data_IF_239888389205
#
_entry.id   IF_239888389205
#
_cell.length_a   1.000
_cell.length_b   1.000
_cell.length_c   1.000
_cell.angle_alpha   90.00
_cell.angle_beta   90.00
_cell.angle_gamma   90.00
#
_symmetry.space_group_name_H-M   'P 1'
#
loop_
_entity.id
_entity.type
_entity.pdbx_description
1 polymer ?
#
# COMPACT_ATOMS: atom_id res chain seq x y z
N UNK A 1 17.34 18.13 29.82
CA UNK A 1 17.05 17.18 30.57
C UNK A 1 15.26 16.64 29.60
N UNK A 2 15.55 15.48 28.81
CA UNK A 2 13.84 15.31 27.83
C UNK A 2 13.24 14.95 29.10
N UNK A 3 11.85 15.97 28.39
CA UNK A 3 10.88 15.96 28.92
C UNK A 3 9.99 14.27 28.38
N UNK A 4 9.03 14.41 29.09
CA UNK A 4 8.02 13.48 28.72
C UNK A 4 8.21 12.05 28.18
N UNK A 5 9.42 11.41 28.47
CA UNK A 5 9.96 10.86 27.70
C UNK A 5 8.96 9.08 27.12
N UNK A 6 8.80 8.58 26.33
CA UNK A 6 8.18 7.46 26.07
C UNK A 6 9.23 6.41 25.02
N UNK A 7 9.15 5.35 25.37
CA UNK A 7 9.54 4.54 24.59
C UNK A 7 8.89 3.99 23.72
N UNK A 8 9.25 3.91 22.14
CA UNK A 8 8.55 3.36 20.91
C UNK A 8 8.92 2.39 19.88
N UNK A 9 8.43 1.72 18.83
CA UNK A 9 8.91 0.91 18.91
C UNK A 9 9.19 1.08 17.53
N UNK A 10 9.78 0.89 16.43
CA UNK A 10 10.09 0.38 15.05
C UNK A 10 10.25 -1.13 14.96
N UNK A 11 11.37 -1.25 13.96
CA UNK A 11 12.57 -2.63 13.96
C UNK A 11 12.88 -2.68 15.50
N UNK A 12 13.11 -1.58 16.33
CA UNK A 12 14.03 -2.17 17.47
C UNK A 12 13.49 -0.89 18.31
N UNK A 13 13.49 -0.87 19.98
CA UNK A 13 13.06 0.32 20.94
C UNK A 13 14.14 1.44 20.74
N UNK A 14 13.36 2.52 20.89
CA UNK A 14 14.12 4.26 20.75
C UNK A 14 12.81 4.79 21.57
N UNK A 15 13.67 5.80 21.95
CA UNK A 15 13.07 6.86 23.18
C UNK A 15 12.69 8.54 22.50
N UNK A 16 11.16 8.38 22.16
CA UNK A 16 10.97 9.62 22.11
C UNK A 16 10.72 11.00 23.07
N UNK A 17 10.68 12.15 23.13
CA UNK A 17 10.35 13.14 24.13
C UNK A 17 10.69 14.59 23.65
N UNK A 18 10.43 15.61 24.90
CA UNK A 18 10.83 16.78 24.30
C UNK A 18 12.23 17.40 24.83
N UNK A 19 12.98 18.05 23.90
CA UNK A 19 14.14 18.93 24.43
C UNK A 19 14.07 20.07 23.88
N UNK A 20 14.06 21.78 25.44
CA UNK A 20 14.03 22.80 24.69
C UNK A 20 12.65 23.04 23.87
N UNK A 21 11.55 22.51 23.53
CA UNK A 21 10.45 22.81 23.44
C UNK A 21 10.58 21.83 21.58
N UNK A 22 11.73 20.89 21.27
CA UNK A 22 11.38 20.28 19.91
C UNK A 22 11.69 18.75 20.56
N UNK A 23 10.72 18.31 19.31
CA UNK A 23 10.14 16.57 19.68
C UNK A 23 12.00 16.25 19.12
N UNK A 24 12.54 14.95 20.08
CA UNK A 24 13.87 14.35 19.64
C UNK A 24 13.18 13.29 19.89
N UNK A 25 14.23 12.28 19.64
CA UNK A 25 14.00 10.63 19.28
C UNK A 25 15.56 10.39 19.66
N UNK A 26 15.82 9.78 20.52
CA UNK A 26 17.27 9.08 20.47
C UNK A 26 17.18 7.14 20.61
N UNK A 27 17.79 7.16 19.33
CA UNK A 27 17.73 5.68 18.40
C UNK A 27 18.78 5.35 18.70
N UNK A 28 19.07 4.12 19.18
CA UNK A 28 20.26 3.53 19.83
C UNK A 28 20.72 2.73 18.37
N UNK A 29 21.98 2.91 18.14
CA UNK A 29 22.61 1.50 17.15
C UNK A 29 24.05 1.58 17.27
N UNK A 30 24.47 0.58 16.14
CA UNK A 30 25.90 -0.32 16.96
C UNK A 30 26.81 0.56 16.38
N UNK A 31 27.72 1.01 17.01
CA UNK A 31 29.01 1.80 15.92
C UNK A 31 29.43 0.46 15.23
N UNK A 32 29.76 0.64 14.02
CA UNK A 32 30.09 -0.37 12.64
C UNK A 32 30.96 0.68 11.84
N UNK A 33 31.95 -0.18 11.09
CA UNK A 33 33.02 0.67 9.95
C UNK A 33 32.64 -0.13 8.99
N UNK A 34 31.38 -0.82 8.60
CA UNK A 34 31.54 -1.18 7.27
C UNK A 34 29.46 -1.21 7.00
N UNK A 35 29.11 -0.28 6.43
CA UNK A 35 27.63 -0.47 6.18
C UNK A 35 26.59 -1.41 5.45
N UNK A 36 27.78 -2.21 4.54
CA UNK A 36 27.54 -3.37 3.91
C UNK A 36 26.94 -4.59 4.73
N UNK A 37 27.34 -4.65 6.13
CA UNK A 37 26.90 -5.66 6.90
C UNK A 37 26.23 -4.85 8.39
N UNK A 38 25.08 -4.65 7.48
CA UNK A 38 24.39 -4.11 9.32
C UNK A 38 23.79 -4.76 10.51
N UNK A 39 23.90 -4.62 11.50
CA UNK A 39 23.41 -5.28 12.90
C UNK A 39 21.59 -5.31 12.80
N UNK A 40 21.76 -3.80 12.38
CA UNK A 40 20.21 -3.17 12.74
C UNK A 40 20.09 -2.15 11.36
N UNK A 41 19.19 -2.07 10.98
CA UNK A 41 18.54 -0.33 10.10
C UNK A 41 18.99 0.64 10.21
N UNK A 42 19.37 0.65 11.89
CA UNK A 42 19.49 2.38 12.67
C UNK A 42 20.92 2.16 12.01
N UNK A 43 21.96 1.22 11.97
CA UNK A 43 23.45 1.10 12.52
C UNK A 43 23.96 2.00 11.39
N UNK A 44 23.02 2.01 9.62
CA UNK A 44 23.57 2.96 8.50
C UNK A 44 23.07 4.12 8.40
N UNK A 45 22.49 4.66 9.50
CA UNK A 45 21.62 5.99 9.46
C UNK A 45 22.98 6.94 9.53
N UNK A 46 23.99 7.28 10.22
CA UNK A 46 25.22 7.91 10.26
C UNK A 46 25.82 7.85 8.83
N UNK A 47 26.41 6.52 8.42
CA UNK A 47 26.91 6.84 6.62
C UNK A 47 25.80 7.49 5.84
N UNK A 48 24.59 7.18 5.87
CA UNK A 48 23.88 7.63 5.07
C UNK A 48 23.91 9.24 4.87
N UNK A 49 23.98 9.83 6.29
CA UNK A 49 24.55 11.07 7.05
C UNK A 49 25.32 11.59 6.01
N UNK A 50 26.44 10.59 6.32
CA UNK A 50 27.92 11.77 5.78
C UNK A 50 27.70 11.19 4.36
N UNK A 51 26.99 10.32 3.50
CA UNK A 51 26.93 10.37 2.39
C UNK A 51 26.35 11.59 1.79
N UNK A 52 25.24 12.27 2.15
CA UNK A 52 24.72 13.26 1.69
C UNK A 52 25.53 14.51 2.21
N UNK A 53 25.80 14.61 3.43
CA UNK A 53 26.65 15.48 3.87
C UNK A 53 27.77 15.93 2.65
N UNK A 54 28.57 14.98 2.50
CA UNK A 54 29.67 15.41 1.59
C UNK A 54 29.34 16.03 0.05
N UNK A 55 27.99 15.74 0.05
CA UNK A 55 27.27 16.01 -1.59
C UNK A 55 26.69 17.13 -1.62
N UNK A 56 25.78 17.01 -0.89
CA UNK A 56 24.77 18.32 -0.90
C UNK A 56 25.25 19.56 -0.72
N UNK A 57 24.76 20.73 -1.62
CA UNK A 57 24.87 22.06 -1.48
C UNK A 57 23.94 22.85 -0.65
N UNK A 58 23.56 24.18 -0.28
CA UNK A 58 22.41 24.91 0.07
C UNK A 58 21.65 24.69 -0.71
N UNK A 59 21.80 24.95 -2.09
CA UNK A 59 20.57 25.03 -3.45
C UNK A 59 20.13 23.56 -3.08
N UNK A 60 20.92 22.24 -3.28
CA UNK A 60 19.96 20.86 -3.25
C UNK A 60 19.26 21.21 -2.00
N UNK A 61 19.23 21.54 -0.97
CA UNK A 61 18.35 21.22 0.34
C UNK A 61 17.49 22.15 0.33
N UNK A 62 17.23 23.30 -0.45
CA UNK A 62 16.21 23.90 -0.99
C UNK A 62 15.68 23.50 -1.91
N UNK A 63 15.97 22.75 -2.67
CA UNK A 63 15.48 21.56 -3.92
C UNK A 63 14.14 20.41 -3.10
N UNK A 64 15.56 19.75 -2.04
CA UNK A 64 14.79 18.64 -1.25
C UNK A 64 13.62 19.08 -0.63
N UNK A 65 13.60 20.27 0.10
CA UNK A 65 12.59 20.79 0.73
C UNK A 65 11.34 20.97 -0.19
N UNK A 66 11.81 21.73 -1.42
CA UNK A 66 10.57 22.35 -2.28
C UNK A 66 9.78 20.54 -2.55
N UNK A 67 10.71 19.56 -2.98
CA UNK A 67 10.25 18.35 -2.98
C UNK A 67 9.73 17.56 -2.12
N UNK A 68 9.99 17.34 -1.11
CA UNK A 68 9.12 17.14 0.02
C UNK A 68 7.67 17.94 0.34
N UNK A 69 7.74 19.47 -0.22
CA UNK A 69 6.68 19.71 -0.12
C UNK A 69 5.41 19.15 -1.05
N UNK A 70 5.94 19.26 -2.29
CA UNK A 70 5.12 18.57 -3.48
C UNK A 70 4.75 17.51 -3.01
N UNK A 71 5.77 16.48 -2.66
CA UNK A 71 5.01 14.88 -2.37
C UNK A 71 4.29 15.16 -0.87
N UNK A 72 4.27 16.00 -0.08
CA UNK A 72 3.26 16.28 0.72
C UNK A 72 1.78 17.08 0.06
N UNK A 73 1.98 18.04 -0.84
CA UNK A 73 0.60 18.36 -1.52
C UNK A 73 -0.08 17.21 -1.85
N UNK A 74 0.68 16.08 -2.83
CA UNK A 74 0.07 14.84 -2.82
C UNK A 74 -0.17 13.79 -2.18
N UNK A 75 0.08 14.35 -0.86
CA UNK A 75 -0.42 13.47 0.40
C UNK A 75 0.70 11.85 0.09
N UNK A 76 1.58 12.29 -0.32
CA UNK A 76 2.21 10.29 -0.37
C UNK A 76 3.82 10.81 -0.13
N UNK A 77 4.18 11.46 0.75
CA UNK A 77 5.49 12.14 1.16
C UNK A 77 5.74 10.60 2.68
N UNK A 78 6.48 10.28 3.09
CA UNK A 78 6.53 9.16 4.31
C UNK A 78 6.85 7.78 3.91
N UNK A 79 7.29 7.11 4.22
CA UNK A 79 7.72 5.54 3.99
C UNK A 79 7.03 4.60 5.34
N UNK A 80 6.14 5.56 6.50
CA UNK A 80 5.27 4.50 7.22
C UNK A 80 4.64 3.52 6.36
N UNK A 81 4.19 2.39 7.40
CA UNK A 81 3.40 2.08 6.35
C UNK A 81 1.69 2.19 6.09
N UNK A 82 1.21 3.49 6.61
CA UNK A 82 -0.22 4.00 6.20
C UNK A 82 -0.23 4.78 4.72
N UNK A 83 1.35 5.19 4.98
CA UNK A 83 1.53 5.99 3.65
C UNK A 83 2.33 5.43 2.09
N UNK A 84 3.29 4.46 2.63
CA UNK A 84 3.90 3.62 1.42
C UNK A 84 4.12 4.25 0.10
N UNK A 85 4.73 5.56 0.74
CA UNK A 85 5.24 6.65 -0.52
C UNK A 85 6.76 7.21 -0.13
N UNK A 86 7.30 8.18 -0.52
CA UNK A 86 8.45 8.41 -0.76
C UNK A 86 9.24 9.01 0.78
N UNK A 87 9.72 7.74 1.22
CA UNK A 87 10.92 8.55 2.73
C UNK A 87 11.88 9.96 1.98
N UNK A 88 11.72 10.24 3.35
CA UNK A 88 13.27 11.51 3.34
C UNK A 88 14.03 11.04 2.62
N UNK A 89 14.71 10.39 2.74
CA UNK A 89 16.18 9.68 2.18
C UNK A 89 16.09 9.57 0.40
N UNK A 90 14.96 8.43 0.48
CA UNK A 90 14.63 8.43 -1.05
C UNK A 90 14.65 9.57 -1.78
N UNK A 91 14.16 11.02 -1.58
CA UNK A 91 13.28 12.45 -2.25
C UNK A 91 15.17 13.31 -2.23
N UNK A 92 15.96 12.72 -0.81
CA UNK A 92 17.43 13.13 -1.23
C UNK A 92 18.34 12.72 -2.21
N UNK A 93 18.16 11.56 -2.21
CA UNK A 93 19.07 10.56 -3.17
C UNK A 93 18.79 11.52 -4.26
N UNK A 94 17.14 11.28 -4.98
CA UNK A 94 16.47 11.74 -6.24
C UNK A 94 17.06 13.27 -6.67
N UNK A 95 16.97 14.11 -5.59
CA UNK A 95 17.75 15.18 -5.97
C UNK A 95 19.42 15.23 -5.95
N UNK A 96 20.16 14.63 -5.31
CA UNK A 96 21.15 14.67 -5.66
C UNK A 96 21.38 14.03 -7.02
N UNK A 97 20.61 13.16 -7.68
CA UNK A 97 20.60 12.91 -8.76
C UNK A 97 20.60 13.46 -9.93
N UNK A 98 19.20 14.32 -9.87
CA UNK A 98 18.26 15.12 -10.87
C UNK A 98 18.33 16.39 -10.42
N UNK A 99 19.43 17.32 -9.30
CA UNK A 99 19.48 18.08 -9.20
C UNK A 99 18.46 19.30 -8.69
N UNK A 100 17.17 18.92 -9.49
CA UNK A 100 16.09 19.63 -9.02
C UNK A 100 15.20 19.11 -9.15
N UNK A 101 13.72 19.85 -8.22
CA UNK A 101 12.41 18.90 -8.42
C UNK A 101 12.01 19.24 -9.86
N UNK A 102 12.09 20.10 -10.72
CA UNK A 102 11.49 20.52 -12.04
C UNK A 102 12.44 19.22 -12.98
N UNK A 103 13.81 19.41 -12.63
CA UNK A 103 14.82 18.17 -13.26
C UNK A 103 13.96 16.95 -13.13
N UNK A 104 13.72 16.43 -11.45
CA UNK A 104 13.21 15.18 -11.45
C UNK A 104 12.01 14.66 -12.36
N UNK A 105 11.41 16.18 -12.22
CA UNK A 105 9.93 15.66 -12.43
C UNK A 105 9.60 15.22 -14.09
N UNK A 106 10.74 15.74 -14.77
CA UNK A 106 10.65 15.59 -16.40
C UNK A 106 11.24 14.05 -16.66
N UNK A 107 12.00 13.79 -15.84
CA UNK A 107 12.68 12.17 -15.83
C UNK A 107 11.54 11.55 -15.78
N UNK A 108 10.91 11.78 -14.52
CA UNK A 108 9.77 11.18 -13.94
C UNK A 108 7.98 11.08 -15.28
N UNK A 109 8.16 11.86 -15.72
CA UNK A 109 7.75 11.71 -16.81
C UNK A 109 7.37 10.66 -17.57
N UNK A 110 9.11 10.19 -17.87
CA UNK A 110 8.98 8.99 -18.90
C UNK A 110 9.20 7.63 -18.18
N UNK A 111 9.34 7.63 -16.54
CA UNK A 111 9.19 6.41 -15.91
C UNK A 111 7.99 5.72 -16.27
N UNK A 112 8.09 3.82 -16.28
CA UNK A 112 7.46 2.92 -16.24
C UNK A 112 7.50 2.29 -14.77
N UNK A 113 6.12 1.52 -14.75
CA UNK A 113 6.21 0.79 -13.37
C UNK A 113 6.34 -0.59 -13.78
N UNK A 114 7.82 -1.14 -12.62
CA UNK A 114 8.55 -0.79 -12.23
C UNK A 114 9.61 0.24 -12.59
N UNK A 115 9.85 0.83 -11.66
CA UNK A 115 11.32 1.81 -12.93
C UNK A 115 12.17 1.55 -12.02
N UNK A 116 13.09 1.39 -12.91
CA UNK A 116 14.76 1.49 -12.04
C UNK A 116 15.31 2.64 -12.94
N UNK A 117 16.17 3.04 -11.66
CA UNK A 117 17.22 4.47 -11.28
C UNK A 117 18.30 3.81 -11.84
N UNK A 118 19.02 2.56 -11.52
CA UNK A 118 20.24 2.27 -11.72
C UNK A 118 20.39 1.01 -12.79
N UNK A 119 20.54 1.21 -13.98
CA UNK A 119 20.46 0.33 -15.16
C UNK A 119 21.54 -0.20 -15.23
N UNK A 120 22.71 -0.17 -14.77
CA UNK A 120 24.33 -1.17 -14.44
C UNK A 120 24.39 -1.80 -13.47
N UNK A 121 24.29 -1.32 -12.54
CA UNK A 121 23.64 -2.33 -11.39
C UNK A 121 22.87 -3.50 -11.35
N UNK A 122 23.29 -4.28 -10.73
CA UNK A 122 22.28 -5.70 -10.59
C UNK A 122 21.25 -5.58 -9.10
N UNK A 123 20.06 -5.45 -9.76
CA UNK A 123 19.17 -5.09 -9.02
C UNK A 123 19.03 -5.89 -7.54
N UNK A 124 18.79 -5.45 -6.57
CA UNK A 124 19.79 -5.38 -4.91
C UNK A 124 18.41 -7.21 -5.11
N UNK A 125 19.32 -7.95 -4.10
CA UNK A 125 18.17 -9.05 -3.83
C UNK A 125 17.41 -9.32 -2.90
N UNK A 126 17.07 -8.01 -2.19
CA UNK A 126 16.03 -8.01 -1.16
C UNK A 126 15.12 -6.80 -1.96
N UNK A 127 13.70 -7.28 -2.45
CA UNK A 127 13.15 -6.51 -3.15
C UNK A 127 11.81 -6.89 -2.27
N UNK A 128 10.57 -6.25 -2.04
CA UNK A 128 9.17 -6.68 -1.91
C UNK A 128 8.67 -7.06 -3.16
N UNK A 129 7.39 -8.08 -2.89
CA UNK A 129 6.83 -8.99 -4.11
C UNK A 129 6.49 -7.97 -5.26
N UNK A 130 5.77 -6.66 -4.77
CA UNK A 130 5.38 -5.80 -5.44
C UNK A 130 6.60 -4.60 -5.68
N UNK A 131 7.59 -4.59 -6.61
CA UNK A 131 8.43 -3.73 -6.57
C UNK A 131 7.69 -1.80 -7.36
N UNK A 132 7.62 -1.01 -7.25
CA UNK A 132 7.31 0.59 -7.71
C UNK A 132 8.52 1.30 -8.51
N UNK A 133 9.56 1.37 -7.54
CA UNK A 133 10.89 1.83 -7.73
C UNK A 133 12.21 1.28 -7.19
N UNK A 134 13.05 0.86 -8.13
CA UNK A 134 14.66 0.27 -7.74
C UNK A 134 15.53 1.36 -7.64
N UNK A 135 16.03 1.97 -6.80
CA UNK A 135 16.89 2.86 -6.46
C UNK A 135 18.36 1.94 -5.61
N UNK A 136 19.26 1.44 -5.75
CA UNK A 136 20.10 1.01 -4.99
C UNK A 136 20.84 1.82 -4.12
N UNK A 137 21.18 1.34 -2.47
CA UNK A 137 21.63 2.06 -1.45
C UNK A 137 22.66 2.54 -2.04
N UNK A 138 23.46 3.82 -2.04
CA UNK A 138 25.13 4.24 -2.43
C UNK A 138 26.13 3.68 -1.13
N UNK A 139 25.21 3.43 0.33
CA UNK A 139 25.93 3.03 1.03
C UNK A 139 25.67 1.57 1.75
N UNK A 140 24.07 0.99 0.67
CA UNK A 140 24.45 -0.43 1.25
C UNK A 140 23.47 -1.29 -0.19
N UNK A 141 24.17 -1.04 -1.28
CA UNK A 141 23.81 -1.88 -2.73
C UNK A 141 23.24 -3.20 -2.27
N UNK A 142 23.30 -3.91 -1.44
CA UNK A 142 21.64 -5.30 -1.47
C UNK A 142 20.66 -4.56 -0.46
N UNK A 143 20.15 -3.80 -0.30
CA UNK A 143 19.29 -2.64 0.14
C UNK A 143 18.40 -1.48 -1.67
N UNK A 144 17.51 -2.05 -1.32
CA UNK A 144 16.43 -1.09 -2.01
C UNK A 144 16.15 0.21 -1.32
N UNK A 145 16.21 1.34 -1.73
CA UNK A 145 15.67 2.91 -1.10
C UNK A 145 14.28 3.04 -0.69
N UNK A 146 13.89 2.61 -1.79
CA UNK A 146 12.55 2.71 -2.53
C UNK A 146 11.48 1.44 -2.23
N UNK A 147 12.24 0.58 -1.03
CA UNK A 147 11.03 -0.71 -0.88
C UNK A 147 9.60 -0.55 -0.71
N UNK A 148 9.48 0.66 0.55
CA UNK A 148 8.34 1.08 1.17
C UNK A 148 7.59 1.82 -0.13
N UNK A 149 7.74 2.44 -1.14
CA UNK A 149 7.04 2.94 -2.69
C UNK A 149 5.96 2.31 -3.29
N UNK A 150 4.63 2.50 -2.88
CA UNK A 150 3.51 1.78 -3.59
C UNK A 150 4.41 2.12 -5.09
N UNK A 151 3.27 1.37 -5.70
CA UNK A 151 2.87 1.61 -7.31
C UNK A 151 2.17 2.13 -7.85
N UNK A 152 0.99 2.63 -6.61
CA UNK A 152 -0.09 3.39 -6.52
C UNK A 152 0.33 4.61 -6.37
N UNK A 153 1.35 5.28 -5.71
CA UNK A 153 1.85 6.39 -5.07
C UNK A 153 2.93 6.22 -6.04
N UNK A 154 3.57 5.85 -6.66
CA UNK A 154 4.45 6.48 -8.30
C UNK A 154 3.82 6.40 -8.76
N UNK A 155 2.76 5.45 -9.28
CA UNK A 155 1.86 6.06 -10.90
C UNK A 155 1.37 7.59 -10.43
N UNK A 156 0.47 7.88 -9.40
CA UNK A 156 0.40 9.11 -8.77
C UNK A 156 1.39 10.26 -9.10
N UNK A 157 2.37 9.77 -8.48
CA UNK A 157 3.82 10.81 -8.42
C UNK A 157 3.89 11.29 -10.37
N UNK A 158 3.94 10.09 -11.24
CA UNK A 158 4.10 10.27 -12.70
C UNK A 158 3.62 11.26 -13.11
N UNK A 159 1.92 10.91 -12.77
CA UNK A 159 0.78 11.72 -13.46
C UNK A 159 1.06 13.16 -13.15
N UNK A 160 1.04 13.81 -11.47
CA UNK A 160 1.28 15.02 -11.09
C UNK A 160 2.54 15.72 -12.02
N UNK A 161 3.85 14.60 -12.35
CA UNK A 161 4.91 15.42 -12.86
C UNK A 161 4.73 15.63 -13.80
N UNK A 162 3.67 15.19 -15.21
CA UNK A 162 3.13 15.87 -16.25
C UNK A 162 1.92 16.74 -16.10
N UNK A 163 1.25 17.26 -15.21
CA UNK A 163 0.26 18.18 -14.63
C UNK A 163 0.98 18.83 -14.17
N UNK A 164 1.68 18.89 -13.13
CA UNK A 164 2.48 20.11 -12.69
C UNK A 164 3.23 20.69 -13.98
N UNK A 165 3.95 20.50 -15.06
CA UNK A 165 4.82 20.58 -15.85
C UNK A 165 3.90 20.93 -17.03
N UNK A 166 2.98 20.76 -17.20
CA UNK A 166 1.97 21.49 -17.84
C UNK A 166 1.39 22.80 -17.85
N UNK A 167 0.56 22.48 -16.41
CA UNK A 167 0.36 23.79 -15.53
C UNK A 167 0.64 23.84 -14.39
N UNK A 168 1.39 24.55 -14.14
CA UNK A 168 2.43 24.89 -13.16
C UNK A 168 1.45 25.80 -11.97
N UNK A 169 1.15 24.96 -10.30
CA UNK A 169 0.50 25.80 -9.43
C UNK A 169 1.44 25.60 -8.04
N UNK A 170 0.85 26.57 -7.09
CA UNK A 170 1.34 26.63 -5.92
C UNK A 170 0.04 25.94 -5.66
N UNK A 171 -0.86 25.42 -5.60
CA UNK A 171 -1.62 24.70 -5.29
C UNK A 171 -1.49 23.12 -5.19
N UNK A 172 -0.25 22.48 -5.84
CA UNK A 172 0.76 21.54 -6.08
C UNK A 172 0.94 21.14 -4.89
N UNK A 173 1.31 22.26 -3.90
CA UNK A 173 2.38 22.24 -2.90
C UNK A 173 1.46 22.41 -1.35
N UNK A 174 -0.04 22.22 -1.34
CA UNK A 174 -0.59 22.42 -0.38
C UNK A 174 -1.62 20.80 -0.19
N UNK A 175 -1.55 20.21 0.61
CA UNK A 175 -2.42 19.21 1.24
C UNK A 175 -3.69 19.25 0.62
N UNK A 176 -4.29 18.48 -0.18
CA UNK A 176 -6.07 18.33 -0.62
C UNK A 176 -6.51 17.98 0.44
N UNK A 177 -7.49 18.95 1.09
CA UNK A 177 -8.47 18.70 2.00
C UNK A 177 -9.67 18.02 1.34
N UNK A 178 -10.02 17.03 1.47
CA UNK A 178 -11.14 16.39 1.05
C UNK A 178 -12.47 16.53 1.56
N UNK A 179 -13.32 17.72 1.17
CA UNK A 179 -15.07 18.11 2.19
C UNK A 179 -15.65 17.11 2.65
N UNK A 180 -15.63 17.40 3.82
CA UNK A 180 -16.52 16.16 4.99
C UNK A 180 -17.65 15.85 3.98
N UNK A 181 -18.12 14.58 3.86
CA UNK A 181 -19.33 13.62 3.03
C UNK A 181 -19.72 13.85 4.40
N UNK A 182 -21.23 14.50 4.20
CA UNK A 182 -22.38 14.52 4.59
C UNK A 182 -23.01 12.95 5.03
N UNK A 183 -23.73 12.36 5.94
CA UNK A 183 -24.66 11.22 5.97
C UNK A 183 -25.95 10.90 4.73
N UNK A 184 -25.84 12.03 4.44
CA UNK A 184 -27.11 11.99 3.09
C UNK A 184 -26.49 12.50 1.80
N UNK A 185 -25.33 12.86 1.75
CA UNK A 185 -24.97 12.65 0.25
C UNK A 185 -24.17 11.57 0.39
N UNK A 186 -23.59 10.76 1.11
CA UNK A 186 -23.38 9.78 1.08
C UNK A 186 -24.31 8.65 0.56
N UNK A 187 -25.68 8.49 1.27
CA UNK A 187 -26.44 7.29 0.93
C UNK A 187 -26.90 7.99 -0.51
N UNK A 188 -26.70 9.21 -0.74
CA UNK A 188 -27.20 10.22 -1.70
C UNK A 188 -26.49 9.34 -3.41
N UNK A 189 -25.64 9.49 -3.55
CA UNK A 189 -23.67 9.21 -3.75
C UNK A 189 -24.00 7.85 -3.86
N UNK A 190 -24.34 6.62 -3.17
CA UNK A 190 -24.86 5.63 -3.20
C UNK A 190 -25.80 5.08 -3.98
N UNK A 191 -27.02 5.81 -3.68
CA UNK A 191 -28.08 5.50 -4.15
C UNK A 191 -28.35 5.90 -5.89
N UNK A 192 -27.43 6.35 -6.28
CA UNK A 192 -26.76 7.03 -7.70
C UNK A 192 -26.29 6.06 -8.58
N UNK A 193 -25.38 5.39 -7.92
CA UNK A 193 -24.44 4.73 -8.34
C UNK A 193 -25.07 3.36 -8.23
N UNK A 194 -26.30 3.16 -7.62
CA UNK A 194 -27.04 1.88 -7.65
C UNK A 194 -26.40 0.55 -7.37
N UNK A 195 -25.30 0.63 -6.48
CA UNK A 195 -24.08 0.16 -5.57
C UNK A 195 -24.43 -0.62 -4.37
N UNK A 196 -23.97 -1.39 -4.09
CA UNK A 196 -23.78 -1.94 -1.83
C UNK A 196 -22.79 -1.32 -1.45
N UNK A 197 -22.77 -0.51 -0.37
CA UNK A 197 -21.86 -0.18 0.27
C UNK A 197 -21.84 -0.69 2.10
N UNK A 198 -20.93 -2.48 2.35
CA UNK A 198 -20.87 -2.17 3.61
C UNK A 198 -19.74 -1.68 4.25
N UNK A 199 -19.89 -1.16 5.66
CA UNK A 199 -19.01 -0.83 6.63
C UNK A 199 -18.62 -1.48 7.41
N UNK A 200 -17.72 -1.88 8.17
CA UNK A 200 -16.88 -2.90 9.14
C UNK A 200 -16.64 -1.56 10.18
N UNK A 201 -16.59 -1.93 11.82
CA UNK A 201 -16.45 -0.78 12.10
C UNK A 201 -15.67 -1.87 13.74
N UNK A 202 -14.29 -1.79 13.97
CA UNK A 202 -13.71 -2.51 14.84
C UNK A 202 -13.38 -1.35 16.13
N UNK A 203 -13.29 -1.51 17.29
CA UNK A 203 -12.09 -1.39 18.13
C UNK A 203 -11.10 -1.03 17.67
N UNK A 204 -10.26 0.09 18.17
CA UNK A 204 -8.70 0.32 17.90
C UNK A 204 -8.17 0.01 19.18
N UNK A 205 -7.26 -1.18 19.42
CA UNK A 205 -6.45 -1.11 20.56
C UNK A 205 -5.00 0.11 20.26
N UNK A 206 -5.21 1.01 21.13
CA UNK A 206 -4.38 2.28 21.27
C UNK A 206 -2.73 1.58 21.65
N UNK A 207 -2.50 0.42 21.77
CA UNK A 207 -1.54 0.00 22.02
C UNK A 207 -0.28 -0.54 20.66
N UNK A 208 -1.49 -0.56 19.99
CA UNK A 208 -0.15 -0.90 18.58
C UNK A 208 -0.59 0.35 17.82
N UNK A 209 1.09 0.40 17.35
CA UNK A 209 1.53 1.35 16.36
C UNK A 209 1.12 1.35 14.77
N UNK A 210 1.12 2.23 14.47
CA UNK A 210 0.42 2.54 12.55
C UNK A 210 1.13 1.42 12.05
N UNK A 211 2.59 1.26 12.42
CA UNK A 211 3.02 0.57 11.33
C UNK A 211 2.91 -0.95 11.37
N UNK A 212 2.38 -1.08 12.47
CA UNK A 212 1.71 -2.58 12.80
C UNK A 212 -0.04 -2.72 12.32
N UNK A 213 -0.41 -1.92 12.45
CA UNK A 213 -1.96 -1.51 12.57
C UNK A 213 -1.96 -1.41 10.85
N UNK A 214 -1.68 -0.46 10.07
CA UNK A 214 -2.36 -0.33 8.71
C UNK A 214 -1.83 -1.52 7.78
N UNK A 215 -0.99 -2.49 8.21
CA UNK A 215 -0.25 -3.76 7.29
C UNK A 215 -1.34 -4.70 7.36
N UNK A 216 -1.97 -4.64 8.74
CA UNK A 216 -3.03 -5.78 9.59
C UNK A 216 -4.73 -4.98 8.50
N UNK A 217 -4.64 -3.92 8.55
CA UNK A 217 -5.88 -2.89 8.20
C UNK A 217 -6.14 -3.42 6.50
N UNK A 218 -4.58 -3.27 5.67
CA UNK A 218 -4.74 -3.64 4.16
C UNK A 218 -5.01 -5.27 3.67
N UNK A 219 -4.36 -5.81 4.95
CA UNK A 219 -4.52 -7.72 5.07
C UNK A 219 -5.92 -7.94 4.67
N UNK A 220 -6.91 -7.00 5.99
CA UNK A 220 -7.86 -7.40 5.89
C UNK A 220 -8.94 -7.04 4.90
N UNK A 221 -8.63 -6.03 4.01
CA UNK A 221 -9.05 -5.20 3.27
C UNK A 221 -9.22 -6.30 2.19
N UNK A 222 -7.61 -6.42 1.93
CA UNK A 222 -7.46 -7.72 0.35
C UNK A 222 -8.28 -9.18 0.71
N UNK A 223 -8.50 -9.72 2.43
CA UNK A 223 -9.10 -10.95 2.35
C UNK A 223 -10.38 -10.83 2.12
N UNK A 224 -11.06 -9.58 2.44
CA UNK A 224 -12.41 -9.46 2.62
C UNK A 224 -13.09 -9.41 1.23
N UNK A 225 -11.92 -8.71 -0.02
CA UNK A 225 -12.41 -8.26 -0.69
C UNK A 225 -12.39 -9.89 -2.05
N UNK A 226 -11.13 -11.05 -1.40
CA UNK A 226 -11.09 -11.88 -1.93
C UNK A 226 -12.04 -13.13 -1.07
N UNK A 227 -12.30 -12.87 -0.14
CA UNK A 227 -13.70 -13.87 -0.28
C UNK A 227 -14.97 -13.33 -0.67
N UNK A 228 -15.39 -12.46 -0.75
CA UNK A 228 -16.54 -11.41 -1.60
C UNK A 228 -16.38 -11.83 -2.79
N UNK A 229 -15.07 -11.49 -3.80
CA UNK A 229 -14.80 -12.02 -5.24
C UNK A 229 -15.16 -13.62 -5.03
N UNK A 230 -14.77 -14.51 -3.98
CA UNK A 230 -14.87 -16.81 -4.26
C UNK A 230 -16.46 -16.45 -4.04
N UNK A 231 -17.23 -15.79 -2.93
CA UNK A 231 -18.53 -15.50 -3.06
C UNK A 231 -19.41 -15.27 -4.34
N UNK A 232 -18.60 -14.27 -5.51
CA UNK A 232 -19.01 -13.91 -6.58
C UNK A 232 -20.02 -12.98 -6.57
N UNK A 233 -19.63 -11.93 -5.81
CA UNK A 233 -20.00 -10.50 -5.50
C UNK A 233 -19.14 -10.07 -5.90
N UNK A 234 -19.48 -9.25 -7.31
CA UNK A 234 -18.20 -8.05 -7.78
C UNK A 234 -17.72 -6.79 -6.83
N UNK A 235 -16.65 -6.71 -6.14
CA UNK A 235 -16.27 -5.73 -5.63
C UNK A 235 -15.67 -4.85 -6.39
N UNK A 236 -16.68 -3.40 -6.38
CA UNK A 236 -15.83 -2.14 -7.15
C UNK A 236 -14.78 -1.34 -6.61
N UNK A 237 -15.06 -1.64 -5.25
CA UNK A 237 -13.62 -1.00 -4.41
C UNK A 237 -13.88 -1.32 -2.94
N UNK A 238 -12.60 -1.68 -2.08
CA UNK A 238 -12.00 -1.87 -1.11
C UNK A 238 -11.32 -0.67 -0.14
N UNK A 239 -11.69 -0.71 0.67
CA UNK A 239 -10.75 0.96 1.80
C UNK A 239 -10.38 0.54 2.88
N UNK A 240 -9.53 1.03 3.55
CA UNK A 240 -9.70 0.68 5.48
C UNK A 240 -8.77 1.89 5.77
N UNK A 241 -9.18 2.33 7.32
CA UNK A 241 -8.18 3.16 7.97
C UNK A 241 -8.95 3.11 9.40
N UNK A 242 -7.97 3.50 10.34
CA UNK A 242 -7.29 3.92 11.90
C UNK A 242 -7.88 5.47 12.02
N UNK A 243 -9.42 5.91 12.41
CA UNK A 243 -9.78 6.83 12.83
C UNK A 243 -9.64 7.02 14.22
N UNK A 244 -9.48 7.73 15.37
CA UNK A 244 -9.68 8.00 16.75
C UNK A 244 -9.80 6.41 17.50
N UNK A 245 -11.14 6.06 17.88
CA UNK A 245 -11.24 4.62 18.78
C UNK A 245 -11.48 3.76 17.75
N UNK A 246 -11.60 3.91 16.51
CA UNK A 246 -12.06 2.83 15.65
C UNK A 246 -11.26 2.64 14.45
N UNK A 247 -10.84 1.45 13.90
CA UNK A 247 -10.78 0.86 12.43
C UNK A 247 -11.72 0.83 12.09
N UNK A 248 -12.01 1.03 10.51
CA UNK A 248 -13.13 0.93 9.69
C UNK A 248 -12.60 1.07 8.53
N UNK A 249 -13.38 -0.64 7.63
CA UNK A 249 -12.98 -0.92 6.73
C UNK A 249 -14.65 -0.79 5.75
N UNK A 250 -14.21 -0.32 4.49
CA UNK A 250 -15.22 0.37 3.76
C UNK A 250 -15.20 -0.60 2.37
N UNK A 251 -16.40 -1.22 2.34
CA UNK A 251 -16.67 -2.70 1.06
C UNK A 251 -17.52 -2.02 -0.15
N UNK A 252 -17.86 -1.49 -1.36
CA UNK A 252 -18.87 -1.37 -2.34
C UNK A 252 -18.55 -2.56 -2.92
N UNK A 253 -20.10 -3.05 -3.19
CA UNK A 253 -20.36 -3.97 -4.28
C UNK A 253 -20.99 -3.64 -5.11
N UNK A 254 -20.82 -4.04 -6.71
CA UNK A 254 -22.10 -3.79 -7.30
C UNK A 254 -23.54 -4.70 -6.83
N UNK A 255 -23.67 -5.95 -6.56
CA UNK A 255 -25.06 -5.84 -6.37
C UNK A 255 -24.55 -6.53 -4.48
N UNK A 256 -25.83 -5.91 -3.98
CA UNK A 256 -26.27 -6.05 -2.49
C UNK A 256 -26.59 -7.60 -2.07
N UNK A 257 -27.31 -8.43 -2.91
CA UNK A 257 -28.29 -10.21 -2.70
C UNK A 257 -27.38 -10.64 -4.06
N UNK A 258 -27.01 -12.16 -4.23
CA UNK A 258 -26.66 -12.66 -5.19
C UNK A 258 -28.21 -13.87 -5.28
N UNK A 259 -28.53 -14.24 -6.38
CA UNK A 259 -28.85 -15.52 -6.71
C UNK A 259 -28.87 -16.52 -5.60
N UNK A 260 -29.90 -16.96 -4.95
CA UNK A 260 -29.94 -18.66 -4.57
C UNK A 260 -28.54 -19.77 -4.59
N UNK A 261 -28.85 -19.91 -6.39
CA UNK A 261 -28.20 -20.71 -7.06
C UNK A 261 -26.31 -20.31 -6.82
N UNK A 262 -25.53 -21.25 -6.92
CA UNK A 262 -23.79 -21.23 -6.73
C UNK A 262 -23.89 -22.21 -7.93
N UNK A 263 -22.74 -21.98 -9.63
CA UNK A 263 -22.52 -22.91 -10.12
C UNK A 263 -21.19 -23.15 -9.44
N UNK A 264 -20.87 -24.33 -9.62
CA UNK A 264 -19.54 -25.05 -8.86
C UNK A 264 -19.13 -26.45 -10.28
N UNK A 265 -17.96 -25.31 -10.93
CA UNK A 265 -16.97 -26.38 -11.37
C UNK A 265 -16.63 -27.22 -11.18
N UNK A 266 -16.70 -28.62 -11.97
CA UNK A 266 -16.25 -29.41 -11.57
C UNK A 266 -14.55 -29.79 -12.43
N UNK A 267 -13.97 -30.89 -12.12
CA UNK A 267 -12.86 -30.88 -13.12
C UNK A 267 -13.40 -31.45 -14.30
N UNK A 268 -12.45 -31.18 -15.38
CA UNK A 268 -12.18 -31.49 -16.56
C UNK A 268 -12.72 -32.84 -17.31
N UNK A 269 -13.14 -33.78 -18.08
CA UNK A 269 -13.90 -34.92 -18.17
C UNK A 269 -13.08 -35.59 -18.38
N UNK A 270 -11.18 -35.46 -18.78
CA UNK A 270 -10.54 -36.46 -18.69
C UNK A 270 -9.57 -36.60 -18.13
N UNK A 271 -9.71 -36.23 -16.63
CA UNK A 271 -9.06 -36.11 -15.78
C UNK A 271 -9.49 -37.32 -14.17
N UNK A 272 -8.45 -37.78 -13.78
CA UNK A 272 -8.58 -38.98 -13.11
C UNK A 272 -9.87 -38.73 -11.93
N UNK A 273 -10.07 -37.38 -11.19
CA UNK A 273 -10.97 -36.81 -10.29
C UNK A 273 -12.19 -36.68 -10.93
N UNK A 274 -12.80 -37.02 -11.55
CA UNK A 274 -14.26 -37.41 -11.91
C UNK A 274 -14.89 -37.63 -11.39
N UNK A 275 -14.56 -39.27 -11.26
CA UNK A 275 -15.55 -40.05 -10.21
C UNK A 275 -15.40 -39.68 -8.67
N UNK A 276 -13.88 -39.30 -7.97
CA UNK A 276 -14.51 -38.89 -6.97
C UNK A 276 -16.03 -37.13 -6.53
N UNK A 277 -15.54 -36.31 -8.05
CA UNK A 277 -16.31 -35.57 -7.87
C UNK A 277 -18.20 -35.87 -8.24
N UNK A 278 -18.27 -37.08 -9.31
CA UNK A 278 -19.57 -37.36 -8.89
C UNK A 278 -19.94 -38.03 -7.20
N UNK A 279 -19.09 -38.67 -7.50
CA UNK A 279 -19.40 -39.65 -5.60
C UNK A 279 -19.82 -38.65 -4.81
N UNK A 280 -19.20 -37.76 -4.37
CA UNK A 280 -19.07 -36.19 -3.92
C UNK A 280 -20.14 -35.80 -3.87
N UNK A 281 -20.96 -35.77 -4.95
CA UNK A 281 -22.31 -35.32 -5.14
C UNK A 281 -23.64 -35.96 -5.16
N UNK A 282 -23.37 -37.18 -5.53
CA UNK A 282 -24.52 -37.99 -4.73
C UNK A 282 -24.30 -38.12 -3.57
N UNK A 283 -23.96 -37.88 -2.94
CA UNK A 283 -23.82 -38.23 -1.36
C UNK A 283 -24.59 -36.84 -0.61
N UNK A 284 -23.89 -35.90 -1.71
CA UNK A 284 -24.90 -34.64 -1.18
C UNK A 284 -26.35 -34.13 -2.16
N UNK A 285 -27.08 -35.06 -1.97
CA UNK A 285 -28.29 -34.78 -3.37
C UNK A 285 -29.03 -33.38 -2.74
N UNK A 286 -29.19 -33.31 -1.24
CA UNK A 286 -29.92 -32.76 -0.37
C UNK A 286 -29.24 -31.05 -0.58
N UNK A 287 -27.84 -30.70 -1.54
CA UNK A 287 -27.89 -29.34 -1.41
C UNK A 287 -27.86 -29.18 -2.44
N UNK A 288 -28.10 -30.47 -3.53
CA UNK A 288 -27.98 -30.00 -5.54
C UNK A 288 -29.53 -28.97 -5.37
N UNK A 289 -29.16 -28.28 -6.91
CA UNK A 289 -30.67 -27.60 -7.61
C UNK A 289 -30.61 -28.59 -8.70
N UNK A 290 -29.20 -29.11 -9.23
CA UNK A 290 -29.18 -29.71 -10.92
C UNK A 290 -27.64 -29.65 -11.00
N UNK A 291 -27.19 -30.89 -11.32
CA UNK A 291 -26.07 -31.78 -12.06
C UNK A 291 -26.25 -32.64 -11.10
N UNK A 292 -24.98 -34.02 -11.68
CA UNK A 292 -24.06 -33.21 -12.46
C UNK A 292 -24.21 -33.13 -13.88
N UNK A 293 -23.70 -32.14 -14.56
CA UNK A 293 -23.76 -31.99 -15.76
C UNK A 293 -22.63 -31.23 -16.65
N UNK A 294 -22.13 -31.37 -17.84
CA UNK A 294 -21.57 -30.46 -18.64
C UNK A 294 -21.81 -29.57 -19.26
N UNK A 295 -20.86 -28.32 -18.80
CA UNK A 295 -20.95 -27.53 -19.58
C UNK A 295 -20.81 -27.17 -20.74
N UNK A 296 -21.39 -26.02 -22.10
CA UNK A 296 -20.74 -26.23 -23.34
C UNK A 296 -19.25 -25.85 -23.22
N UNK A 297 -18.66 -25.48 -22.53
CA UNK A 297 -16.91 -25.05 -22.71
C UNK A 297 -15.99 -26.56 -22.31
N UNK A 298 -16.96 -27.64 -22.20
CA UNK A 298 -16.77 -28.89 -21.82
C UNK A 298 -15.93 -29.36 -20.23
N UNK A 299 -16.29 -28.44 -19.27
CA UNK A 299 -16.46 -28.84 -17.97
C UNK A 299 -17.80 -29.30 -17.46
N UNK A 300 -17.31 -30.10 -16.40
CA UNK A 300 -17.81 -30.36 -15.46
C UNK A 300 -18.95 -29.63 -14.06
N UNK A 301 -20.24 -29.74 -14.22
CA UNK A 301 -20.34 -28.54 -12.92
C UNK A 301 -21.68 -29.70 -12.21
N UNK A 302 -22.21 -28.63 -11.10
CA UNK A 302 -22.91 -28.77 -10.55
C UNK A 302 -23.38 -27.45 -9.68
N UNK A 303 -24.88 -27.69 -9.82
CA UNK A 303 -25.40 -26.48 -9.23
C UNK A 303 -25.84 -26.02 -7.79
N UNK A 304 -25.65 -25.52 -6.67
CA UNK A 304 -26.05 -25.58 -4.97
C UNK A 304 -26.83 -24.89 -4.55
N UNK A 305 -27.49 -24.52 -3.77
CA UNK A 305 -27.98 -23.46 -3.06
C UNK A 305 -26.84 -22.79 -2.38
N UNK A 306 -26.79 -20.95 -2.46
CA UNK A 306 -25.56 -20.41 -1.41
C UNK A 306 -26.07 -20.43 -0.11
N UNK A 307 -25.60 -20.49 0.98
CA UNK A 307 -25.46 -20.45 2.39
C UNK A 307 -25.78 -19.00 2.40
N UNK A 308 -24.99 -17.83 1.91
CA UNK A 308 -24.58 -16.82 2.40
C UNK A 308 -25.48 -16.12 0.84
N UNK A 309 -26.39 -15.00 0.95
CA UNK A 309 -27.03 -14.45 -0.44
C UNK A 309 -26.61 -12.80 -0.49
N UNK A 310 -26.73 -12.26 1.04
CA UNK A 310 -26.25 -11.19 1.07
C UNK A 310 -24.77 -10.43 1.75
N UNK A 311 -24.02 -9.13 1.24
CA UNK A 311 -23.18 -9.00 1.66
C UNK A 311 -23.44 -8.44 3.08
#
# INVERSE_FOLDING_TARGET
MVRHPEQRYAEHPYLRGEFEGFRVEAVPGYAIDDPAHPISAVDRTPFHQEYLAQRQTPEMVGQVRLTKQFLRGLGILGSEARTEGFSGYLVELLILRFGTLRGLLREACRWSIPTRLDAASRDPPRLPGEVALILPDPVDPERNVASALSRAHLGLFILAAREYLARPSEAWFVPYQAPRLSREDARRRTGERGTHVAVVGLPRDRAVVDDTLYPQIFRAVRVMREALDREGFSVIGAAGTAGGPHVIIVLETAESERPALRVREGPPPGIDRVGEFLTKWEERTGELLQGPYLRPDGKLAVETRRDTRRV
#
